data_IF_900284078131
#
_entry.id   IF_900284078131
#
_cell.length_a   1.000
_cell.length_b   1.000
_cell.length_c   1.000
_cell.angle_alpha   90.00
_cell.angle_beta   90.00
_cell.angle_gamma   90.00
#
_symmetry.space_group_name_H-M   'P 1'
#
loop_
_entity.id
_entity.type
_entity.pdbx_description
1 polymer ?
#
# COMPACT_ATOMS: atom_id res chain seq x y z
N UNK A 1 5.79 2.70 10.24
CA UNK A 1 4.19 2.30 10.10
C UNK A 1 4.13 0.45 9.24
N UNK A 2 3.04 0.65 8.66
CA UNK A 2 2.41 -0.63 7.81
C UNK A 2 1.09 0.10 7.40
N UNK A 3 1.17 -0.43 6.28
CA UNK A 3 -0.76 -0.18 5.28
C UNK A 3 -1.16 -2.05 5.07
N UNK A 4 -2.22 -2.40 5.47
CA UNK A 4 -3.15 -2.93 5.06
C UNK A 4 -4.53 -2.73 3.71
N UNK A 5 -4.35 -3.42 2.78
CA UNK A 5 -5.64 -3.05 2.30
C UNK A 5 -6.70 -4.04 2.04
N UNK A 6 -7.72 -3.71 2.72
CA UNK A 6 -9.00 -5.01 2.52
C UNK A 6 -9.84 -4.73 1.55
N UNK A 7 -10.45 -6.02 0.87
CA UNK A 7 -11.29 -6.25 0.03
C UNK A 7 -12.64 -6.97 0.36
N UNK A 8 -13.96 -6.75 0.35
CA UNK A 8 -14.64 -7.46 1.01
C UNK A 8 -14.59 -8.47 2.21
N UNK A 9 -13.65 -7.45 3.05
CA UNK A 9 -13.00 -8.15 4.40
C UNK A 9 -12.20 -8.83 4.26
N UNK A 10 -11.74 -9.38 3.14
CA UNK A 10 -10.87 -10.06 2.65
C UNK A 10 -9.18 -8.97 2.98
N UNK A 11 -8.09 -9.85 3.42
CA UNK A 11 -7.01 -9.30 3.08
C UNK A 11 -6.50 -9.29 1.86
N UNK A 12 -6.00 -8.13 0.76
CA UNK A 12 -5.36 -8.45 -0.33
C UNK A 12 -4.40 -7.98 -0.64
N UNK A 13 -3.86 -7.29 -0.05
CA UNK A 13 -2.67 -6.81 -0.30
C UNK A 13 -1.98 -5.82 1.53
N UNK A 14 -0.45 -6.06 1.88
CA UNK A 14 -0.08 -5.46 2.36
C UNK A 14 1.19 -4.87 2.43
N UNK A 15 1.20 -3.86 2.46
CA UNK A 15 2.41 -3.24 2.49
C UNK A 15 3.33 -2.95 3.94
N UNK A 16 4.76 -3.51 3.43
CA UNK A 16 5.48 -3.50 5.04
C UNK A 16 6.39 -2.56 5.23
N UNK A 17 6.96 -2.25 6.67
CA UNK A 17 7.49 -0.89 7.05
C UNK A 17 8.30 -0.62 6.13
N UNK A 18 9.42 -1.59 5.47
CA UNK A 18 10.49 -1.10 4.77
C UNK A 18 9.94 -0.82 3.48
N UNK A 19 8.85 -0.60 3.00
CA UNK A 19 8.52 -0.17 1.86
C UNK A 19 8.15 1.68 2.03
N UNK A 20 7.98 1.84 2.84
CA UNK A 20 7.51 3.12 3.73
C UNK A 20 8.51 4.12 4.70
N UNK A 21 9.17 3.21 5.73
CA UNK A 21 10.11 4.04 6.15
C UNK A 21 11.81 4.45 5.42
N UNK A 22 11.52 6.00 5.24
CA UNK A 22 13.06 6.21 4.29
C UNK A 22 12.37 6.64 2.92
N UNK A 23 11.30 6.37 2.26
CA UNK A 23 10.68 6.70 1.74
C UNK A 23 10.08 8.42 1.37
N UNK A 24 9.78 8.86 -0.28
CA UNK A 24 9.37 10.37 0.34
C UNK A 24 7.49 9.92 -0.31
N UNK A 25 6.73 10.65 0.17
CA UNK A 25 5.23 11.17 0.35
C UNK A 25 4.81 10.53 -1.08
N UNK A 26 5.78 11.01 -2.00
CA UNK A 26 5.11 10.90 -3.53
C UNK A 26 5.51 9.24 -3.51
N UNK A 27 7.02 8.58 -3.60
CA UNK A 27 7.00 7.56 -3.96
C UNK A 27 5.98 6.37 -3.07
N UNK A 28 5.77 6.48 -2.10
CA UNK A 28 4.88 6.11 -1.39
C UNK A 28 3.16 5.81 -1.71
N UNK A 29 3.09 7.48 -2.07
CA UNK A 29 1.83 7.62 -2.74
C UNK A 29 1.75 7.00 -3.98
N UNK A 30 2.48 7.04 -5.15
CA UNK A 30 2.63 6.55 -6.14
C UNK A 30 2.15 4.30 -6.32
N UNK A 31 2.82 4.21 -5.07
CA UNK A 31 3.12 2.69 -4.92
C UNK A 31 1.35 2.03 -4.67
N UNK A 32 0.39 3.22 -3.35
CA UNK A 32 -0.26 2.66 -2.98
C UNK A 32 -1.23 3.11 -4.31
N UNK A 33 -1.50 4.07 -5.56
CA UNK A 33 -2.31 3.88 -6.19
C UNK A 33 -2.26 2.91 -7.35
N UNK A 34 -0.67 2.09 -7.63
CA UNK A 34 -0.56 1.16 -8.68
C UNK A 34 -1.13 -0.03 -7.57
N UNK A 35 -1.18 -0.30 -6.15
CA UNK A 35 -2.07 -1.29 -5.12
C UNK A 35 -3.19 -1.05 -5.68
N UNK A 36 -3.89 -0.03 -5.22
CA UNK A 36 -5.62 0.47 -5.78
C UNK A 36 -6.18 0.62 -7.25
N UNK A 37 -4.95 0.60 -8.10
CA UNK A 37 -5.75 -0.04 -9.79
C UNK A 37 -5.18 -1.70 -9.97
N UNK A 38 -5.04 -2.06 -9.07
CA UNK A 38 -4.48 -3.17 -9.26
C UNK A 38 -5.78 -4.56 -8.72
N UNK A 39 -6.43 -3.77 -7.32
CA UNK A 39 -7.42 -4.46 -6.54
C UNK A 39 -8.86 -4.04 -6.36
N UNK A 40 -8.77 -2.72 -6.45
CA UNK A 40 -9.95 -1.96 -7.02
C UNK A 40 -11.16 -1.63 -8.27
#
# INVERSE_FOLDING_TARGET
PSIALFKDGELVHFVERHHIEGRSAEMIAGHLEGVFEEFC
#
